data_IF_914508434164
#
_entry.id   IF_914508434164
#
_cell.length_a   1.000
_cell.length_b   1.000
_cell.length_c   1.000
_cell.angle_alpha   90.00
_cell.angle_beta   90.00
_cell.angle_gamma   90.00
#
_symmetry.space_group_name_H-M   'P 1'
#
loop_
_entity.id
_entity.type
_entity.pdbx_description
1 polymer ?
#
# COMPACT_ATOMS: atom_id res chain seq x y z
N UNK A 1 13.03 11.59 4.89
CA UNK A 1 14.78 11.03 5.25
C UNK A 1 15.39 10.49 4.12
N UNK A 2 16.21 11.69 3.67
CA UNK A 2 17.42 10.92 2.96
C UNK A 2 18.72 10.59 3.46
N UNK A 3 18.98 9.10 3.20
CA UNK A 3 19.93 8.52 3.67
C UNK A 3 20.99 8.40 2.68
N UNK A 4 21.96 9.19 2.57
CA UNK A 4 23.38 8.72 1.77
C UNK A 4 23.92 7.81 2.67
N UNK A 5 24.44 6.78 1.51
CA UNK A 5 25.31 6.17 1.57
C UNK A 5 26.95 6.35 1.28
N UNK A 6 28.05 6.16 1.53
CA UNK A 6 29.34 6.30 1.20
C UNK A 6 29.78 5.58 0.78
N UNK A 7 30.20 5.51 -0.52
CA UNK A 7 30.78 4.26 -1.04
C UNK A 7 30.15 2.77 -1.46
N UNK A 8 30.05 2.40 -2.43
CA UNK A 8 30.60 1.05 -2.73
C UNK A 8 29.78 0.67 -4.49
N UNK A 9 31.09 0.71 -5.69
CA UNK A 9 30.62 -0.05 -6.91
C UNK A 9 30.12 -1.05 -7.26
N UNK A 10 28.93 -1.54 -6.23
CA UNK A 10 27.87 -2.66 -6.20
C UNK A 10 26.97 -1.75 -5.89
N UNK A 11 26.08 -2.15 -6.97
CA UNK A 11 24.70 -1.45 -7.28
C UNK A 11 23.62 -2.11 -6.20
N UNK A 12 23.50 -1.96 -4.72
CA UNK A 12 22.63 -1.47 -3.62
C UNK A 12 21.71 -0.68 -3.97
N UNK A 13 20.29 -1.56 -4.01
CA UNK A 13 19.48 -0.80 -4.05
C UNK A 13 19.13 0.10 -3.33
N UNK A 14 19.51 1.48 -3.06
CA UNK A 14 19.31 2.47 -2.44
C UNK A 14 17.63 2.84 -2.91
N UNK A 15 17.02 2.85 -1.87
CA UNK A 15 15.23 3.76 -1.67
C UNK A 15 15.72 4.51 -3.21
N UNK A 16 16.63 5.32 -3.55
CA UNK A 16 16.41 5.79 -5.13
C UNK A 16 15.77 5.51 -5.92
N UNK A 17 16.14 4.06 -6.26
CA UNK A 17 15.62 3.23 -7.65
C UNK A 17 14.11 2.28 -7.37
N UNK A 18 14.03 1.91 -6.15
CA UNK A 18 12.37 1.76 -6.33
C UNK A 18 11.59 1.87 -7.18
N UNK A 19 10.84 1.42 -7.69
CA UNK A 19 9.53 2.00 -7.98
C UNK A 19 8.45 2.91 -7.50
N UNK A 20 8.97 2.72 -6.26
CA UNK A 20 8.24 3.57 -5.14
C UNK A 20 8.51 5.07 -5.37
N UNK A 21 9.67 5.76 -5.61
CA UNK A 21 9.27 7.51 -5.59
C UNK A 21 8.44 7.77 -6.47
N UNK A 22 8.17 8.24 -7.59
CA UNK A 22 6.87 8.83 -8.39
C UNK A 22 5.43 8.10 -7.38
N UNK A 23 5.07 6.81 -6.80
CA UNK A 23 4.48 6.32 -6.46
C UNK A 23 3.84 7.19 -4.70
N UNK A 24 5.01 7.49 -4.38
CA UNK A 24 4.85 7.62 -2.94
C UNK A 24 5.09 9.85 -2.89
N UNK A 25 4.89 10.51 -3.90
CA UNK A 25 5.31 11.54 -4.18
C UNK A 25 3.70 12.66 -3.68
N UNK A 26 4.35 13.41 -2.85
CA UNK A 26 3.15 14.38 -2.33
C UNK A 26 2.47 13.05 -1.14
N UNK A 27 2.59 11.72 -1.15
CA UNK A 27 1.54 11.61 -0.09
C UNK A 27 1.24 12.01 1.62
N UNK A 28 3.10 12.57 2.19
CA UNK A 28 3.51 12.47 3.39
C UNK A 28 2.86 14.65 3.22
N UNK A 29 2.87 15.11 3.01
CA UNK A 29 1.95 16.58 2.11
C UNK A 29 0.78 16.67 2.86
N UNK A 30 -0.02 15.46 2.14
CA UNK A 30 -1.08 15.96 1.52
C UNK A 30 -2.07 15.06 3.67
N UNK A 31 -1.45 14.00 3.85
CA UNK A 31 -1.42 13.63 4.64
C UNK A 31 -1.11 14.87 6.39
N UNK A 32 -0.57 15.43 6.39
CA UNK A 32 -0.24 16.41 6.75
C UNK A 32 -1.37 17.62 6.71
N UNK A 33 -1.74 17.42 5.72
CA UNK A 33 -2.64 18.37 5.64
C UNK A 33 -3.82 18.34 5.95
N UNK A 34 -4.38 17.51 6.03
CA UNK A 34 -5.58 16.47 6.26
C UNK A 34 -5.68 16.01 8.00
N UNK A 35 -4.56 15.68 8.36
CA UNK A 35 -4.34 15.83 9.64
C UNK A 35 -4.82 17.13 10.49
N UNK A 36 -4.00 18.68 9.92
CA UNK A 36 -4.28 19.65 10.74
C UNK A 36 -5.46 20.37 10.08
N UNK A 37 -6.35 20.27 8.63
CA UNK A 37 -7.45 21.04 8.23
C UNK A 37 -8.66 19.66 8.19
N UNK A 38 -8.54 18.87 8.26
CA UNK A 38 -9.79 18.01 7.91
C UNK A 38 -10.39 16.85 8.70
N UNK A 39 -9.30 16.43 9.74
CA UNK A 39 -9.63 15.53 10.60
C UNK A 39 -9.23 15.96 11.96
N UNK A 40 -8.87 16.97 11.85
CA UNK A 40 -8.49 17.92 13.42
C UNK A 40 -9.55 18.22 14.22
N UNK A 41 -9.72 18.92 15.64
CA UNK A 41 -10.60 18.75 16.65
C UNK A 41 -11.35 20.42 15.79
N UNK A 42 -11.05 21.22 15.00
CA UNK A 42 -11.75 22.27 14.19
C UNK A 42 -11.82 21.97 12.37
N UNK A 43 -11.04 21.05 12.40
CA UNK A 43 -10.82 20.49 11.05
C UNK A 43 -12.65 19.89 10.24
N UNK A 44 -12.48 20.02 9.33
CA UNK A 44 -13.92 19.95 7.94
C UNK A 44 -15.01 18.85 8.63
N UNK A 45 -13.98 17.88 8.69
CA UNK A 45 -14.56 16.46 8.91
C UNK A 45 -15.16 16.23 10.56
N UNK A 46 -14.71 17.05 11.11
CA UNK A 46 -15.05 17.15 12.90
C UNK A 46 -16.23 18.28 12.80
N UNK A 47 -16.12 19.12 12.08
CA UNK A 47 -17.56 19.48 12.47
C UNK A 47 -18.67 19.59 11.48
N UNK A 48 -18.59 18.81 10.44
CA UNK A 48 -19.73 18.65 9.36
C UNK A 48 -20.17 17.13 8.81
N UNK A 49 -19.58 16.30 9.06
CA UNK A 49 -19.58 14.74 9.45
C UNK A 49 -19.69 14.33 10.92
N UNK A 50 -21.10 13.21 10.40
CA UNK A 50 -22.29 12.59 11.74
C UNK A 50 -21.06 11.83 12.65
N UNK A 51 -19.82 10.99 11.42
CA UNK A 51 -18.91 10.02 12.23
C UNK A 51 -17.41 11.16 12.47
N UNK A 52 -17.82 12.54 12.91
CA UNK A 52 -16.56 13.84 13.10
C UNK A 52 -15.94 13.28 14.41
N UNK A 53 -14.94 14.01 14.84
CA UNK A 53 -13.91 14.05 16.18
C UNK A 53 -13.72 12.30 16.41
N UNK A 54 -14.37 12.05 17.53
CA UNK A 54 -13.98 10.71 18.74
C UNK A 54 -14.69 9.55 17.78
N UNK A 55 -15.93 9.75 17.16
CA UNK A 55 -16.32 8.58 16.29
C UNK A 55 -15.70 8.29 15.23
N UNK A 56 -14.90 8.92 14.41
CA UNK A 56 -13.61 8.23 13.17
C UNK A 56 -12.39 8.00 13.91
N UNK A 57 -12.19 8.36 15.05
CA UNK A 57 -10.97 7.51 15.21
C UNK A 57 -11.09 5.91 15.84
N UNK A 58 -12.74 5.92 16.38
CA UNK A 58 -13.22 4.61 16.79
C UNK A 58 -13.52 4.19 15.87
N UNK A 59 -13.88 4.66 14.72
CA UNK A 59 -13.72 3.49 13.60
C UNK A 59 -12.72 3.19 12.54
N UNK A 60 -11.98 4.04 12.64
CA UNK A 60 -10.44 4.17 12.27
C UNK A 60 -9.41 2.62 13.07
N UNK A 61 -9.93 3.11 14.08
CA UNK A 61 -8.94 1.89 15.04
C UNK A 61 -9.57 0.45 14.87
N UNK A 62 -11.32 0.42 14.67
CA UNK A 62 -11.82 -1.21 14.64
C UNK A 62 -11.75 -1.43 12.72
N UNK A 63 -11.56 -0.31 12.16
CA UNK A 63 -11.42 -1.10 10.74
C UNK A 63 -9.38 -1.25 10.45
N UNK A 64 -8.80 -0.68 11.15
CA UNK A 64 -6.92 -1.10 11.34
C UNK A 64 -7.01 -2.28 12.00
N UNK A 65 -7.80 -3.01 13.04
CA UNK A 65 -7.79 -4.28 13.71
C UNK A 65 -8.37 -5.35 12.74
N UNK A 66 -9.57 -5.08 12.12
CA UNK A 66 -10.09 -6.15 10.78
C UNK A 66 -9.38 -6.11 9.54
N UNK A 67 -8.44 -5.28 9.60
CA UNK A 67 -7.67 -5.28 8.21
C UNK A 67 -6.53 -6.32 7.96
N UNK A 68 -7.11 -7.27 6.84
CA UNK A 68 -5.73 -8.42 6.80
C UNK A 68 -5.00 -7.89 5.31
N UNK A 69 -4.07 -8.73 5.15
CA UNK A 69 -2.98 -8.13 4.10
C UNK A 69 -3.73 -9.11 2.60
N UNK A 70 -4.71 -9.85 2.90
CA UNK A 70 -5.24 -10.14 1.79
C UNK A 70 -6.51 -9.32 1.34
N UNK A 71 -7.39 -8.57 1.94
CA UNK A 71 -8.19 -7.60 1.72
C UNK A 71 -7.02 -5.77 1.14
N UNK A 72 -5.96 -6.01 0.89
CA UNK A 72 -5.27 -5.03 0.26
C UNK A 72 -4.84 -5.90 -0.80
N UNK A 73 -4.98 -7.00 -1.68
CA UNK A 73 -4.63 -7.84 -2.53
C UNK A 73 -5.80 -7.95 -3.83
N UNK A 74 -6.46 -7.16 -4.20
CA UNK A 74 -7.04 -6.61 -5.23
C UNK A 74 -7.59 -8.36 -5.84
N UNK A 75 -7.11 -9.34 -6.20
CA UNK A 75 -7.80 -10.39 -6.59
C UNK A 75 -8.02 -11.05 -5.52
N UNK A 76 -7.15 -11.21 -4.22
CA UNK A 76 -7.68 -12.16 -3.02
C UNK A 76 -8.54 -11.55 -2.57
N UNK A 77 -9.05 -10.25 -2.55
CA UNK A 77 -9.95 -9.62 -1.55
C UNK A 77 -11.69 -9.79 -2.39
N UNK A 78 -11.30 -9.68 -4.18
CA UNK A 78 -12.66 -9.60 -4.48
C UNK A 78 -13.10 -11.58 -4.30
N UNK A 79 -12.13 -12.50 -4.13
CA UNK A 79 -12.38 -13.64 -4.12
C UNK A 79 -13.09 -14.10 -2.71
N UNK A 80 -12.27 -13.16 -2.14
CA UNK A 80 -12.77 -13.55 -0.06
C UNK A 80 -14.08 -12.74 -0.45
N UNK A 81 -14.43 -12.14 -1.02
CA UNK A 81 -16.08 -11.98 -1.09
C UNK A 81 -16.94 -11.83 -1.66
N UNK A 82 -16.53 -13.20 -2.28
CA UNK A 82 -17.25 -13.68 -3.34
C UNK A 82 -18.16 -13.10 -4.60
N UNK A 83 -17.29 -12.32 -4.84
CA UNK A 83 -17.23 -11.00 -6.06
C UNK A 83 -17.25 -11.36 -7.59
N UNK A 84 -16.47 -12.87 -7.86
CA UNK A 84 -15.82 -12.81 -8.80
C UNK A 84 -16.90 -12.88 -10.09
N UNK A 85 -17.90 -13.43 -10.14
CA UNK A 85 -18.76 -13.81 -10.93
C UNK A 85 -20.35 -12.63 -10.95
N UNK A 86 -19.99 -11.92 -10.08
CA UNK A 86 -20.88 -10.83 -10.26
C UNK A 86 -20.90 -10.35 -11.16
N UNK A 87 -21.77 -10.09 -12.21
CA UNK A 87 -22.77 -9.20 -13.82
C UNK A 87 -22.26 -7.69 -13.53
N UNK A 88 -21.45 -7.50 -14.12
CA UNK A 88 -21.25 -5.69 -14.38
C UNK A 88 -20.49 -5.23 -12.83
N UNK A 89 -19.33 -5.83 -12.66
CA UNK A 89 -19.17 -5.32 -11.63
C UNK A 89 -17.37 -4.42 -12.30
N UNK A 90 -17.60 -3.54 -12.65
CA UNK A 90 -16.57 -2.79 -13.54
C UNK A 90 -15.82 -2.55 -12.37
N UNK A 91 -15.63 -1.77 -10.99
CA UNK A 91 -14.50 -1.63 -10.45
C UNK A 91 -14.06 -3.13 -10.34
N UNK A 92 -14.11 -4.25 -10.29
CA UNK A 92 -13.69 -5.25 -10.14
C UNK A 92 -13.07 -5.70 -11.51
N UNK A 93 -13.21 -5.58 -12.27
CA UNK A 93 -13.48 -5.52 -14.05
C UNK A 93 -11.83 -5.05 -14.28
N UNK A 94 -11.74 -3.74 -14.45
CA UNK A 94 -10.88 -2.76 -14.66
C UNK A 94 -9.74 -2.93 -13.60
N UNK A 95 -10.30 -3.31 -12.17
CA UNK A 95 -9.22 -3.46 -11.40
C UNK A 95 -8.26 -4.78 -11.20
N UNK A 96 -8.95 -5.52 -11.66
CA UNK A 96 -8.02 -6.83 -11.76
C UNK A 96 -7.38 -6.62 -13.36
N UNK A 97 -8.09 -6.01 -14.42
CA UNK A 97 -7.09 -5.87 -15.46
C UNK A 97 -5.61 -4.86 -15.13
N UNK A 98 -5.97 -3.30 -14.25
CA UNK A 98 -4.75 -3.00 -13.73
C UNK A 98 -3.67 -3.65 -12.86
N UNK A 99 -4.42 -4.54 -12.02
CA UNK A 99 -3.34 -5.37 -10.91
C UNK A 99 -2.35 -6.21 -11.61
N UNK A 100 -2.98 -7.20 -12.55
CA UNK A 100 -2.14 -7.68 -13.68
C UNK A 100 -0.84 -7.15 -14.40
N UNK A 101 -1.53 -5.68 -15.03
CA UNK A 101 -0.68 -4.90 -15.40
C UNK A 101 0.50 -4.57 -14.69
N UNK A 102 0.39 -3.91 -13.59
CA UNK A 102 1.19 -4.01 -12.33
C UNK A 102 2.19 -5.20 -11.96
N UNK A 103 1.33 -6.05 -11.86
CA UNK A 103 2.24 -7.24 -11.47
C UNK A 103 3.35 -7.34 -12.40
N UNK A 104 2.98 -7.32 -13.76
CA UNK A 104 3.14 -8.16 -14.45
C UNK A 104 4.88 -7.10 -14.82
N UNK A 105 4.61 -5.70 -14.81
CA UNK A 105 5.70 -4.64 -14.32
C UNK A 105 6.82 -5.03 -13.26
N UNK A 106 6.08 -4.82 -11.76
CA UNK A 106 7.42 -5.30 -10.77
C UNK A 106 7.69 -6.36 -11.20
N UNK A 107 7.54 -7.25 -11.28
CA UNK A 107 8.07 -9.09 -12.24
C UNK A 107 9.00 -8.53 -12.66
N UNK A 108 9.17 -8.25 -13.66
CA UNK A 108 9.88 -7.47 -14.79
C UNK A 108 11.16 -6.85 -14.34
N UNK A 109 10.58 -5.73 -13.46
CA UNK A 109 11.96 -4.84 -12.49
C UNK A 109 12.27 -5.81 -12.22
N UNK A 110 11.84 -6.53 -10.76
CA UNK A 110 12.68 -7.54 -9.56
C UNK A 110 13.38 -8.24 -10.56
N UNK A 111 12.96 -8.79 -11.46
CA UNK A 111 13.68 -10.05 -11.99
C UNK A 111 14.94 -9.46 -12.76
N UNK A 112 15.33 -8.52 -12.97
CA UNK A 112 16.40 -7.77 -13.72
C UNK A 112 17.73 -7.62 -12.29
N UNK A 113 17.07 -7.42 -11.32
CA UNK A 113 17.82 -7.30 -9.78
C UNK A 113 17.90 -8.16 -9.32
N UNK A 114 16.82 -9.35 -8.76
CA UNK A 114 16.82 -10.38 -8.28
C UNK A 114 16.57 -11.75 -9.31
N UNK A 115 18.01 -12.75 -9.26
CA UNK A 115 17.62 -13.35 -9.79
C UNK A 115 17.03 -15.06 -9.89
N UNK A 116 17.22 -15.11 -8.12
CA UNK A 116 16.26 -16.05 -7.20
C UNK A 116 15.38 -15.58 -6.21
N UNK A 117 14.92 -16.14 -5.53
CA UNK A 117 14.29 -15.95 -4.69
C UNK A 117 15.12 -15.76 -3.38
N UNK A 118 15.79 -16.25 -3.11
CA UNK A 118 17.46 -16.52 -1.96
C UNK A 118 17.70 -15.12 -2.22
N UNK A 119 17.70 -14.76 -3.07
CA UNK A 119 19.02 -13.50 -3.66
C UNK A 119 17.73 -12.72 -2.68
N UNK A 120 16.39 -12.48 -2.81
CA UNK A 120 15.12 -11.56 -2.16
C UNK A 120 15.83 -11.95 -0.72
N UNK A 121 15.46 -13.06 -0.33
CA UNK A 121 15.90 -13.50 0.91
C UNK A 121 17.01 -13.15 1.82
N UNK A 122 17.91 -12.88 1.34
CA UNK A 122 19.00 -12.54 1.42
C UNK A 122 19.46 -10.96 1.91
N UNK A 123 18.85 -10.43 1.06
CA UNK A 123 18.53 -8.44 0.90
C UNK A 123 18.29 -8.55 2.44
N UNK A 124 19.22 -7.65 2.75
CA UNK A 124 18.91 -7.00 4.60
C UNK A 124 18.18 -6.10 4.56
N UNK A 125 18.53 -5.45 3.45
CA UNK A 125 17.66 -3.47 3.16
C UNK A 125 16.31 -4.03 2.79
N UNK A 126 15.36 -5.02 2.03
CA UNK A 126 14.35 -5.11 1.61
C UNK A 126 14.14 -5.96 3.26
N UNK A 127 14.63 -6.48 3.52
CA UNK A 127 13.91 -7.51 4.66
C UNK A 127 13.68 -6.59 5.82
N UNK A 128 14.21 -5.58 6.13
CA UNK A 128 14.16 -4.61 7.35
C UNK A 128 12.71 -3.63 6.95
N UNK A 129 13.19 -3.25 5.74
CA UNK A 129 12.32 -2.45 5.13
C UNK A 129 10.49 -3.11 5.41
N UNK A 130 11.09 -3.99 4.70
CA UNK A 130 8.97 -5.07 5.29
C UNK A 130 8.80 -5.13 6.43
N UNK A 131 9.86 -5.40 7.42
CA UNK A 131 9.88 -5.41 8.77
C UNK A 131 9.44 -3.85 9.23
N UNK A 132 9.40 -3.13 8.94
CA UNK A 132 9.75 -1.52 9.19
C UNK A 132 8.71 -1.15 9.01
N UNK A 133 7.55 -1.88 8.08
CA UNK A 133 6.40 -1.25 7.81
C UNK A 133 5.48 -2.50 8.27
N UNK A 134 5.81 -3.06 8.63
CA UNK A 134 4.28 -4.15 9.75
C UNK A 134 4.64 -3.94 11.19
N UNK A 135 5.56 -3.11 11.66
CA UNK A 135 5.94 -3.00 13.01
C UNK A 135 5.14 -1.61 12.93
N UNK A 136 6.05 -0.91 11.94
CA UNK A 136 5.50 0.85 12.55
C UNK A 136 4.18 1.20 11.50
N UNK A 137 4.08 0.23 10.46
CA UNK A 137 2.88 0.80 9.54
C UNK A 137 2.06 -0.06 10.50
N UNK A 138 2.05 -0.96 10.35
CA UNK A 138 0.57 -1.93 10.68
C UNK A 138 0.71 -2.38 12.24
N UNK A 139 1.49 -1.81 13.14
CA UNK A 139 1.72 -2.19 14.50
C UNK A 139 1.92 -3.69 14.61
N UNK A 140 2.42 -4.08 14.10
CA UNK A 140 2.60 -6.16 14.16
C UNK A 140 1.47 -6.73 14.33
N UNK A 141 0.49 -6.52 13.81
CA UNK A 141 -0.72 -6.95 13.67
C UNK A 141 -0.26 -8.08 13.01
N UNK A 142 -1.05 -9.97 13.67
CA UNK A 142 -0.84 -10.98 13.18
C UNK A 142 -1.41 -10.84 11.67
N UNK A 143 -2.53 -10.40 11.79
CA UNK A 143 -3.73 -10.60 10.51
C UNK A 143 -2.66 -9.84 9.06
N UNK A 144 -1.63 -9.11 9.55
CA UNK A 144 -0.96 -8.28 8.60
C UNK A 144 0.32 -8.93 8.37
N UNK A 145 0.28 -10.09 8.70
CA UNK A 145 1.96 -10.58 8.55
C UNK A 145 1.89 -11.13 7.12
N UNK A 146 3.13 -10.02 6.70
CA UNK A 146 3.90 -10.84 5.14
C UNK A 146 4.30 -11.70 4.92
N UNK A 147 4.94 -12.66 5.95
CA UNK A 147 5.58 -13.77 5.97
C UNK A 147 4.85 -14.94 4.83
N UNK A 148 3.91 -14.61 4.01
CA UNK A 148 3.56 -15.38 3.16
C UNK A 148 4.18 -14.43 1.37
N UNK A 149 4.45 -13.22 1.22
CA UNK A 149 4.85 -12.66 0.72
C UNK A 149 6.42 -12.34 0.45
N UNK A 150 7.18 -13.24 0.97
CA UNK A 150 8.61 -12.81 0.68
C UNK A 150 8.92 -13.87 -0.37
N UNK A 151 8.69 -13.76 -1.79
CA UNK A 151 8.87 -14.44 -2.85
C UNK A 151 8.72 -13.63 -3.64
N UNK A 152 9.69 -13.81 -4.96
CA UNK A 152 9.75 -12.53 -5.66
C UNK A 152 8.53 -12.31 -6.62
N UNK A 153 7.54 -12.96 -6.52
CA UNK A 153 5.91 -12.38 -6.94
C UNK A 153 4.96 -11.69 -6.14
N UNK A 154 5.45 -11.27 -4.95
CA UNK A 154 4.85 -10.57 -3.51
C UNK A 154 5.69 -8.95 -3.08
N UNK A 155 6.87 -9.13 -2.76
CA UNK A 155 7.26 -7.92 -2.55
C UNK A 155 7.14 -6.48 -3.41
N UNK A 156 5.69 -6.72 -4.24
CA UNK A 156 5.52 -5.07 -4.83
C UNK A 156 4.06 -4.62 -4.15
N UNK A 157 3.29 -6.30 -3.40
CA UNK A 157 2.00 -5.78 -3.15
C UNK A 157 1.48 -4.26 -2.56
N UNK A 158 2.85 -4.17 -1.53
CA UNK A 158 2.04 -2.83 -0.79
C UNK A 158 1.93 -1.47 -1.48
N UNK A 159 3.20 -1.42 -2.18
CA UNK A 159 3.06 0.10 -2.63
C UNK A 159 2.07 0.07 -4.08
N UNK A 160 1.29 -0.94 -4.46
CA UNK A 160 -0.16 -0.34 -5.31
C UNK A 160 -1.37 -0.35 -4.93
N UNK A 161 -1.63 -0.92 -3.65
CA UNK A 161 -2.78 -0.56 -3.09
C UNK A 161 -3.36 0.76 -2.99
N UNK A 162 -1.89 2.09 -2.60
CA UNK A 162 -2.65 2.93 -3.16
C UNK A 162 -2.91 3.47 -3.90
N UNK A 163 -1.98 3.37 -5.33
CA UNK A 163 -2.75 4.41 -6.37
C UNK A 163 -3.66 3.91 -7.00
N UNK A 164 -4.20 2.99 -7.00
CA UNK A 164 -5.68 2.44 -7.83
C UNK A 164 -6.38 2.87 -6.69
N UNK A 165 -6.79 2.40 -5.94
CA UNK A 165 -7.61 2.55 -4.73
C UNK A 165 -7.87 3.87 -4.69
N UNK A 166 -7.06 5.14 -3.75
CA UNK A 166 -6.96 6.53 -3.64
C UNK A 166 -7.60 6.67 -5.27
N UNK A 167 -7.22 6.66 -6.33
CA UNK A 167 -7.93 6.89 -7.92
C UNK A 167 -9.19 6.62 -7.84
N UNK A 168 -9.78 5.39 -7.69
CA UNK A 168 -10.97 5.09 -7.85
C UNK A 168 -11.99 5.77 -6.73
N UNK A 169 -11.33 5.65 -5.77
CA UNK A 169 -12.48 6.12 -4.45
C UNK A 169 -12.04 8.12 -4.16
N UNK A 170 -10.99 8.28 -4.74
CA UNK A 170 -11.11 9.79 -5.33
C UNK A 170 -11.60 10.47 -6.17
N UNK A 171 -11.41 10.05 -7.06
CA UNK A 171 -12.30 10.50 -8.61
C UNK A 171 -13.28 10.42 -8.20
N UNK A 172 -14.05 9.34 -7.48
CA UNK A 172 -15.73 9.62 -7.22
C UNK A 172 -16.26 10.95 -5.79
N UNK A 173 -15.47 11.21 -5.03
CA UNK A 173 -15.67 12.47 -4.36
C UNK A 173 -15.12 13.85 -4.96
N UNK A 174 -14.76 14.02 -6.15
CA UNK A 174 -14.63 14.96 -6.93
C UNK A 174 -15.58 15.68 -7.59
N UNK A 175 -16.50 14.29 -8.40
CA UNK A 175 -16.98 14.20 -9.55
C UNK A 175 -18.28 14.68 -8.97
N UNK A 176 -18.83 15.46 -7.63
CA UNK A 176 -20.19 15.67 -7.27
C UNK A 176 -20.04 17.22 -6.53
#
# INVERSE_FOLDING_TARGET
MLWKCPDSDNVKITFSFFPSAPHTRYTLQINYLARLLLISPSGVFTQFASSGGKAMITILKRSLSSMTYRSLCMSEDIAERGMEDVPNYYYRDDGLMLWDIIQRFVKGVLGHYYKSDAEVSQDSELQQWIQDIFEHGFLSQANMNPSKALIRGRVGQVCHHGDFHWTALGCELWTV
#
